data_IF_503216278742
#
_entry.id   IF_503216278742
#
_cell.length_a   1.000
_cell.length_b   1.000
_cell.length_c   1.000
_cell.angle_alpha   90.00
_cell.angle_beta   90.00
_cell.angle_gamma   90.00
#
_symmetry.space_group_name_H-M   'P 1'
#
loop_
_entity.id
_entity.type
_entity.pdbx_description
1 polymer ?
#
# COMPACT_ATOMS: atom_id res chain seq x y z
N UNK A 1 -12.21 1.18 -18.63
CA UNK A 1 -13.64 2.63 -18.50
C UNK A 1 -13.91 2.80 -20.06
N UNK A 2 -15.04 3.53 -19.60
CA UNK A 2 -15.86 4.11 -20.84
C UNK A 2 -15.27 5.71 -21.25
N UNK A 3 -14.70 5.68 -22.30
CA UNK A 3 -14.35 6.91 -22.84
C UNK A 3 -15.41 7.83 -23.77
N UNK A 4 -15.48 8.34 -23.72
CA UNK A 4 -16.33 9.09 -25.13
C UNK A 4 -15.32 10.19 -25.69
N UNK A 5 -15.38 9.99 -27.04
CA UNK A 5 -14.23 10.55 -28.15
C UNK A 5 -15.21 11.45 -29.10
N UNK A 6 -14.94 12.50 -30.01
CA UNK A 6 -15.54 13.27 -30.95
C UNK A 6 -14.98 12.34 -32.12
N UNK A 7 -15.35 12.24 -33.28
CA UNK A 7 -14.70 11.60 -34.22
C UNK A 7 -15.53 12.64 -35.88
N UNK A 8 -14.34 13.05 -36.90
CA UNK A 8 -14.59 13.87 -37.76
C UNK A 8 -15.20 12.84 -38.84
N UNK A 9 -16.25 13.20 -39.35
CA UNK A 9 -17.42 12.71 -40.31
C UNK A 9 -17.12 13.83 -41.19
N UNK A 10 -16.51 13.47 -42.51
CA UNK A 10 -16.58 13.91 -43.63
C UNK A 10 -17.74 13.14 -44.78
N UNK A 11 -18.48 14.37 -44.34
CA UNK A 11 -19.81 13.97 -45.45
C UNK A 11 -19.33 14.32 -46.68
N UNK A 12 -19.40 13.76 -47.85
CA UNK A 12 -19.04 14.19 -49.10
C UNK A 12 -19.99 15.36 -49.83
N UNK A 13 -20.75 15.49 -49.43
CA UNK A 13 -22.06 16.31 -50.17
C UNK A 13 -22.22 17.81 -49.24
N UNK A 14 -21.26 17.84 -47.79
CA UNK A 14 -21.25 19.13 -47.10
C UNK A 14 -20.27 19.97 -47.16
N UNK A 15 -20.25 21.48 -47.23
CA UNK A 15 -19.03 22.47 -47.17
C UNK A 15 -18.29 22.53 -46.18
N UNK A 16 -19.19 22.24 -45.12
CA UNK A 16 -18.68 22.29 -43.51
C UNK A 16 -18.24 20.61 -43.01
N UNK A 17 -16.72 20.78 -42.16
CA UNK A 17 -16.97 20.01 -41.94
C UNK A 17 -17.37 20.18 -40.11
N UNK A 18 -17.57 19.17 -39.90
CA UNK A 18 -18.79 18.80 -38.45
C UNK A 18 -17.75 17.58 -37.54
N UNK A 19 -17.56 17.77 -36.43
CA UNK A 19 -17.04 17.14 -35.28
C UNK A 19 -18.60 16.77 -34.39
N UNK A 20 -18.91 15.43 -34.39
CA UNK A 20 -19.35 14.59 -33.88
C UNK A 20 -19.23 13.67 -32.86
N UNK A 21 -20.05 13.50 -31.37
CA UNK A 21 -19.62 12.42 -29.83
C UNK A 21 -19.77 11.24 -30.84
N UNK A 22 -18.75 10.21 -30.51
CA UNK A 22 -18.30 9.01 -30.69
C UNK A 22 -17.95 8.36 -29.31
N UNK A 23 -18.24 7.02 -29.00
CA UNK A 23 -18.03 6.40 -27.77
C UNK A 23 -16.72 5.34 -28.04
N UNK A 24 -15.88 5.20 -27.78
CA UNK A 24 -14.92 4.42 -27.97
C UNK A 24 -14.39 3.35 -26.82
N UNK A 25 -14.64 2.24 -26.97
CA UNK A 25 -13.90 0.95 -25.57
C UNK A 25 -12.65 1.04 -25.70
N UNK A 26 -11.45 1.83 -25.19
CA UNK A 26 -10.06 1.35 -24.96
C UNK A 26 -10.39 0.16 -23.71
N UNK A 27 -9.51 -1.05 -24.10
CA UNK A 27 -8.95 -1.66 -23.10
C UNK A 27 -7.29 -1.79 -22.79
N UNK A 28 -7.62 -1.92 -21.37
CA UNK A 28 -6.21 -1.44 -21.20
C UNK A 28 -6.04 -2.64 -19.52
N UNK A 29 -4.62 -3.19 -20.49
CA UNK A 29 -4.19 -4.37 -19.23
C UNK A 29 -3.81 -3.81 -17.98
N UNK A 30 -4.09 -4.06 -16.72
CA UNK A 30 -2.80 -3.48 -15.73
C UNK A 30 -2.00 -5.08 -15.32
N UNK A 31 -0.80 -4.72 -15.32
CA UNK A 31 -0.05 -6.15 -15.29
C UNK A 31 0.36 -6.21 -13.74
N UNK A 32 0.43 -7.47 -13.53
CA UNK A 32 1.32 -7.36 -12.23
C UNK A 32 2.32 -6.74 -11.96
N UNK A 33 2.66 -5.83 -10.89
CA UNK A 33 3.52 -4.66 -10.28
C UNK A 33 3.38 -3.72 -10.94
N UNK A 34 2.57 -3.45 -11.40
CA UNK A 34 2.66 -1.92 -12.33
C UNK A 34 2.68 -1.31 -11.10
N UNK A 35 3.40 0.29 -11.17
CA UNK A 35 3.66 0.97 -10.23
C UNK A 35 2.56 2.19 -10.42
N UNK A 36 2.92 3.22 -9.18
CA UNK A 36 1.72 4.46 -9.29
C UNK A 36 2.43 5.73 -10.03
N UNK A 37 1.82 5.85 -10.83
CA UNK A 37 1.71 6.89 -11.47
C UNK A 37 2.42 6.76 -12.79
N UNK A 38 2.55 4.83 -13.33
CA UNK A 38 2.81 4.84 -14.27
C UNK A 38 1.64 4.91 -15.00
N UNK A 39 2.21 5.51 -16.90
CA UNK A 39 1.73 6.06 -17.75
C UNK A 39 1.64 5.02 -18.88
N UNK A 40 0.16 4.92 -19.56
CA UNK A 40 0.34 4.41 -21.13
C UNK A 40 -0.24 5.14 -21.85
N UNK A 41 0.25 5.46 -22.75
CA UNK A 41 -0.02 6.32 -24.38
C UNK A 41 -0.56 5.67 -24.94
N UNK A 42 -1.94 6.12 -25.36
CA UNK A 42 -2.70 5.82 -26.90
C UNK A 42 -2.61 6.98 -27.46
N UNK A 43 -1.77 6.83 -28.67
CA UNK A 43 -1.59 7.45 -30.11
C UNK A 43 -2.36 8.32 -30.31
N UNK A 44 -2.94 9.31 -31.33
CA UNK A 44 -4.04 9.68 -31.91
C UNK A 44 -4.96 9.68 -31.31
N UNK A 45 -5.63 8.70 -30.32
CA UNK A 45 -7.16 8.80 -29.22
C UNK A 45 -7.59 9.45 -28.51
N UNK A 46 -7.23 10.81 -28.74
CA UNK A 46 -7.31 11.97 -28.19
C UNK A 46 -8.55 13.05 -28.97
N UNK A 47 -9.11 14.29 -28.71
CA UNK A 47 -9.30 14.78 -29.67
C UNK A 47 -9.31 15.36 -31.09
N UNK A 48 -9.90 14.86 -31.94
CA UNK A 48 -9.33 15.21 -33.07
C UNK A 48 -9.15 16.86 -33.41
N UNK A 49 -8.52 16.96 -34.73
CA UNK A 49 -8.22 18.50 -34.96
C UNK A 49 -8.96 18.81 -36.64
N UNK A 50 -9.84 19.89 -37.06
CA UNK A 50 -9.55 20.15 -38.05
C UNK A 50 -8.32 19.89 -39.61
N UNK A 51 -7.74 20.90 -38.79
CA UNK A 51 -6.18 21.03 -39.51
C UNK A 51 -5.43 20.10 -39.04
N UNK A 52 -5.48 18.81 -38.66
CA UNK A 52 -4.24 18.00 -37.59
C UNK A 52 -4.65 17.29 -37.10
N UNK A 53 -3.49 15.96 -36.80
CA UNK A 53 -3.72 14.91 -36.20
C UNK A 53 -4.10 14.78 -34.78
N UNK A 54 -5.08 14.39 -34.47
CA UNK A 54 -5.70 13.91 -33.21
C UNK A 54 -4.39 14.01 -31.99
N UNK A 55 -5.00 14.37 -30.84
CA UNK A 55 -4.37 14.60 -29.70
C UNK A 55 -4.33 12.90 -29.27
N UNK A 56 -2.94 13.29 -27.90
CA UNK A 56 -2.84 11.46 -27.29
C UNK A 56 -3.64 11.31 -26.55
N UNK A 57 -4.47 10.16 -25.75
CA UNK A 57 -4.43 9.68 -24.21
C UNK A 57 -3.73 9.46 -23.76
N UNK A 58 -3.48 9.88 -22.51
CA UNK A 58 -2.57 9.23 -21.77
C UNK A 58 -3.23 8.86 -19.91
N UNK A 59 -2.75 7.67 -20.06
CA UNK A 59 -3.71 6.97 -18.84
C UNK A 59 -2.59 6.86 -17.96
N UNK A 60 -3.07 7.40 -16.61
CA UNK A 60 -1.85 7.23 -15.47
C UNK A 60 -2.72 6.37 -14.28
N UNK A 61 -1.50 4.97 -14.17
CA UNK A 61 -2.24 4.34 -13.45
C UNK A 61 -2.50 5.10 -11.37
N UNK A 62 -3.01 5.13 -10.95
CA UNK A 62 -3.34 5.74 -9.40
C UNK A 62 -3.87 4.58 -8.52
N UNK A 63 -2.75 4.02 -7.43
CA UNK A 63 -2.95 2.85 -6.58
C UNK A 63 -3.98 3.74 -5.78
N UNK A 64 -5.09 2.81 -5.05
CA UNK A 64 -5.96 3.48 -3.85
C UNK A 64 -5.53 3.03 -2.80
N UNK A 65 -5.47 3.76 -1.65
CA UNK A 65 -5.48 3.30 -0.43
C UNK A 65 -6.17 1.86 -0.19
N UNK A 66 -5.20 1.10 1.01
CA UNK A 66 -5.80 0.13 1.24
C UNK A 66 -5.87 0.04 2.77
N UNK A 67 -6.96 -0.84 3.26
CA UNK A 67 -7.12 -1.03 4.76
C UNK A 67 -6.44 -1.38 5.95
N UNK A 68 -5.19 -2.47 4.92
CA UNK A 68 -4.34 -3.48 5.62
C UNK A 68 -2.76 -3.06 5.22
N UNK A 69 -2.88 -2.54 3.93
CA UNK A 69 -1.48 -2.74 3.52
C UNK A 69 -0.91 -0.79 2.82
N UNK A 70 0.16 -0.49 3.06
CA UNK A 70 0.35 0.38 2.22
C UNK A 70 1.75 0.37 1.63
N UNK A 71 1.32 0.20 0.04
CA UNK A 71 2.43 0.21 -0.81
C UNK A 71 3.20 1.00 -1.21
N UNK A 72 5.01 0.60 -1.22
CA UNK A 72 5.74 1.69 -1.71
C UNK A 72 6.93 0.84 -2.53
N UNK A 73 7.03 1.19 -3.45
CA UNK A 73 7.49 0.51 -4.75
C UNK A 73 7.04 -0.99 -4.53
N UNK A 74 7.95 -2.11 -4.37
CA UNK A 74 7.63 -2.88 -4.79
C UNK A 74 7.24 -3.71 -3.16
N UNK A 75 7.59 -3.18 -1.94
CA UNK A 75 6.93 -2.75 -0.50
C UNK A 75 6.17 -3.25 -0.17
N UNK A 76 5.42 -3.79 0.83
CA UNK A 76 4.38 -3.45 1.80
C UNK A 76 4.84 -3.08 3.11
N UNK A 77 3.93 -2.50 3.75
CA UNK A 77 3.77 -1.71 4.95
C UNK A 77 2.82 -2.03 6.18
N UNK A 78 2.75 -2.67 6.65
CA UNK A 78 1.66 -3.03 7.96
C UNK A 78 1.73 -2.71 9.29
N UNK A 79 0.69 -1.82 10.04
CA UNK A 79 0.90 -2.34 11.36
C UNK A 79 0.44 -3.54 12.24
N UNK A 80 0.78 -3.87 13.17
CA UNK A 80 -0.20 -4.74 14.01
C UNK A 80 0.37 -4.18 15.19
N UNK A 81 -0.79 -4.18 15.96
CA UNK A 81 -0.80 -4.17 17.53
C UNK A 81 -1.04 -5.45 18.45
N UNK A 82 -0.17 -5.92 19.23
CA UNK A 82 -0.01 -6.98 19.85
C UNK A 82 -0.39 -6.50 21.41
N UNK A 83 -0.98 -7.14 22.23
CA UNK A 83 -0.79 -7.21 23.40
C UNK A 83 0.31 -7.13 23.95
N UNK A 84 0.25 -6.18 25.26
CA UNK A 84 1.50 -6.35 26.31
C UNK A 84 2.03 -7.87 26.79
N UNK A 85 1.22 -8.62 26.97
CA UNK A 85 1.45 -10.19 27.09
C UNK A 85 2.01 -10.79 26.16
N UNK A 86 1.48 -10.73 24.67
CA UNK A 86 1.99 -11.44 23.91
C UNK A 86 3.62 -10.30 23.18
N UNK A 87 3.51 -9.45 23.53
CA UNK A 87 4.91 -8.37 23.42
C UNK A 87 6.16 -8.88 24.38
N UNK A 88 5.72 -9.28 25.70
CA UNK A 88 6.24 -9.95 26.29
C UNK A 88 6.95 -11.04 26.51
N UNK A 89 5.68 -12.31 25.87
CA UNK A 89 6.37 -13.99 25.96
C UNK A 89 6.21 -14.41 24.71
N UNK A 90 6.23 -13.78 23.59
CA UNK A 90 6.42 -14.42 22.62
C UNK A 90 4.67 -14.64 21.70
N UNK A 91 4.80 -14.41 20.06
CA UNK A 91 3.32 -14.99 20.05
C UNK A 91 3.03 -15.16 18.49
N UNK A 92 2.17 -16.03 18.14
CA UNK A 92 2.02 -16.68 17.03
C UNK A 92 0.91 -15.74 16.28
N UNK A 93 0.55 -15.52 14.71
CA UNK A 93 -0.39 -14.78 13.96
C UNK A 93 -0.15 -14.95 12.69
N UNK A 94 -1.10 -15.15 11.99
CA UNK A 94 -1.69 -15.12 10.80
C UNK A 94 -2.18 -13.52 10.28
N UNK A 95 -1.04 -13.10 8.66
CA UNK A 95 -1.79 -11.90 7.78
C UNK A 95 -2.51 -12.58 7.04
N UNK A 96 -3.89 -11.99 6.91
CA UNK A 96 -4.27 -12.43 5.24
C UNK A 96 -3.86 -11.23 4.01
N UNK A 97 -3.19 -11.56 3.38
CA UNK A 97 -2.52 -11.30 2.32
C UNK A 97 -3.14 -10.73 1.10
N UNK A 98 -2.77 -10.25 -0.10
CA UNK A 98 -3.30 -9.64 -0.72
C UNK A 98 -4.03 -10.89 -2.26
N UNK A 99 -3.24 -11.55 -1.71
CA UNK A 99 -3.34 -12.65 -2.58
C UNK A 99 -4.28 -14.17 -1.97
N UNK A 100 -5.29 -13.76 -0.58
CA UNK A 100 -5.93 -14.47 0.16
C UNK A 100 -4.58 -15.49 0.94
N UNK A 101 -3.46 -15.87 0.42
CA UNK A 101 -2.99 -16.64 1.10
C UNK A 101 -2.62 -15.87 2.84
N UNK A 102 -1.74 -17.03 3.85
CA UNK A 102 -1.88 -16.62 5.22
C UNK A 102 -1.08 -16.40 5.28
N UNK A 103 0.42 -15.57 5.64
CA UNK A 103 1.55 -15.25 6.19
C UNK A 103 1.85 -15.23 8.17
N UNK A 104 2.20 -16.43 7.97
CA UNK A 104 2.54 -16.61 9.03
C UNK A 104 3.76 -15.87 9.76
N UNK A 105 3.18 -15.32 11.04
CA UNK A 105 4.19 -14.21 11.53
C UNK A 105 4.19 -14.52 13.16
N UNK A 106 5.59 -15.37 13.53
CA UNK A 106 6.03 -16.11 15.11
C UNK A 106 7.00 -15.36 15.82
N UNK A 107 7.18 -15.05 16.57
CA UNK A 107 8.30 -14.65 17.40
C UNK A 107 8.45 -15.15 19.06
N UNK A 108 9.37 -15.07 19.36
CA UNK A 108 9.13 -15.97 20.78
C UNK A 108 10.16 -15.07 21.65
N UNK A 109 10.71 -13.78 21.38
CA UNK A 109 11.09 -13.06 22.36
C UNK A 109 10.37 -11.48 22.49
N UNK A 110 11.06 -11.34 23.20
CA UNK A 110 10.39 -9.92 23.47
C UNK A 110 10.37 -8.70 22.37
N UNK A 111 9.04 -8.69 21.85
CA UNK A 111 8.68 -7.73 20.85
C UNK A 111 8.59 -6.21 21.82
N UNK A 112 9.39 -5.19 21.72
CA UNK A 112 8.85 -3.46 21.73
C UNK A 112 8.30 -2.73 20.91
N UNK A 113 7.52 -1.81 21.41
CA UNK A 113 6.95 -1.10 20.50
C UNK A 113 7.63 -0.91 19.31
N UNK A 114 7.18 -0.33 17.77
CA UNK A 114 8.11 0.12 16.84
C UNK A 114 9.21 -1.15 16.59
N UNK A 115 9.48 -1.77 17.25
CA UNK A 115 10.05 -3.19 16.49
C UNK A 115 9.20 -3.33 14.62
N UNK A 116 9.97 -3.94 14.24
CA UNK A 116 9.57 -4.43 13.07
C UNK A 116 10.62 -5.62 12.70
N UNK A 117 9.64 -6.73 11.71
CA UNK A 117 9.49 -7.95 11.29
C UNK A 117 9.51 -7.57 9.83
N UNK A 118 10.31 -8.34 8.92
CA UNK A 118 10.94 -8.64 7.36
C UNK A 118 10.15 -9.75 7.16
N UNK A 119 9.38 -9.87 5.98
CA UNK A 119 9.01 -11.48 5.52
C UNK A 119 9.34 -10.90 4.08
N UNK A 120 10.71 -11.65 3.73
CA UNK A 120 10.83 -11.12 2.46
C UNK A 120 9.98 -12.08 1.22
N UNK A 121 9.71 -11.48 0.44
CA UNK A 121 9.58 -12.39 -0.89
C UNK A 121 7.62 -12.23 -0.73
N UNK A 122 7.15 -11.50 0.68
CA UNK A 122 5.56 -11.36 0.82
C UNK A 122 5.56 -9.62 0.51
N UNK A 123 6.20 -9.06 -0.59
CA UNK A 123 5.55 -8.07 -1.19
C UNK A 123 5.20 -8.22 -2.54
N UNK A 124 4.59 -7.09 -2.88
CA UNK A 124 4.17 -6.92 -4.53
C UNK A 124 5.34 -7.40 -5.41
N UNK A 125 4.91 -7.93 -6.79
CA UNK A 125 5.72 -8.44 -8.10
C UNK A 125 6.10 -7.29 -8.30
N UNK A 126 7.76 -7.22 -8.57
CA UNK A 126 8.56 -6.48 -9.23
C UNK A 126 7.95 -6.70 -10.77
N UNK A 127 7.69 -5.34 -11.49
CA UNK A 127 7.08 -5.14 -13.28
C UNK A 127 7.80 -5.49 -14.09
N UNK A 128 9.21 -5.49 -13.67
CA UNK A 128 10.30 -6.07 -14.73
C UNK A 128 10.24 -7.67 -15.01
N UNK A 129 10.20 -8.19 -13.51
CA UNK A 129 10.40 -9.33 -13.24
C UNK A 129 9.59 -10.29 -12.38
N UNK A 130 8.12 -10.22 -12.41
CA UNK A 130 7.50 -11.17 -11.97
C UNK A 130 8.20 -12.42 -11.26
N UNK A 131 8.92 -12.93 -11.19
CA UNK A 131 9.61 -14.20 -9.89
C UNK A 131 9.90 -13.51 -8.85
N UNK A 132 10.23 -11.95 -8.76
CA UNK A 132 10.94 -11.29 -7.54
C UNK A 132 9.97 -10.62 -7.03
N UNK A 133 9.87 -10.52 -5.73
CA UNK A 133 8.99 -9.59 -5.19
C UNK A 133 9.58 -8.85 -4.06
N UNK A 134 8.88 -7.56 -3.63
CA UNK A 134 9.57 -7.48 -2.24
C UNK A 134 9.26 -7.94 -1.14
N UNK A 135 9.50 -7.16 -0.18
CA UNK A 135 9.38 -7.53 1.61
C UNK A 135 8.02 -6.85 1.92
N UNK A 136 7.28 -7.74 3.23
CA UNK A 136 6.18 -7.27 3.86
C UNK A 136 7.27 -6.76 5.27
N UNK A 137 6.91 -5.49 5.65
CA UNK A 137 7.31 -4.86 6.64
C UNK A 137 6.51 -4.29 7.35
N UNK A 138 6.72 -5.51 9.60
CA UNK A 138 5.61 -5.05 9.76
C UNK A 138 6.05 -4.55 11.18
N UNK A 139 5.26 -3.69 11.33
CA UNK A 139 5.35 -2.63 12.84
C UNK A 139 4.54 -3.07 13.68
N UNK A 140 5.63 -3.07 14.79
CA UNK A 140 4.74 -3.74 16.20
C UNK A 140 4.37 -2.64 16.87
N UNK A 141 2.85 -2.16 17.17
CA UNK A 141 2.61 -1.47 18.86
C UNK A 141 2.05 -2.63 19.46
N UNK A 142 2.09 -1.56 20.76
CA UNK A 142 1.68 -2.69 22.16
C UNK A 142 0.69 -1.52 22.38
N UNK A 143 -0.53 -2.50 22.79
CA UNK A 143 -1.39 -2.57 23.49
C UNK A 143 -1.30 -3.11 24.90
N UNK A 144 -1.64 -1.70 25.46
CA UNK A 144 -1.56 -2.16 27.81
C UNK A 144 -3.09 -2.39 28.09
N UNK A 145 -3.39 -3.26 29.03
CA UNK A 145 -4.27 -3.36 29.47
C UNK A 145 -5.01 -2.38 30.43
N UNK A 146 -6.41 -2.14 29.80
CA UNK A 146 -7.49 -0.92 30.23
C UNK A 146 -7.46 -0.78 31.88
N UNK A 147 -7.85 -2.03 32.33
CA UNK A 147 -8.20 -2.83 33.89
C UNK A 147 -6.95 -2.23 34.48
N UNK A 148 -7.26 -1.71 35.89
CA UNK A 148 -6.28 -1.66 37.15
C UNK A 148 -5.54 -2.43 37.58
N UNK A 149 -4.40 -3.13 37.90
CA UNK A 149 -3.97 -4.04 38.34
C UNK A 149 -4.29 -4.20 39.99
N UNK A 150 -4.25 -5.27 40.67
CA UNK A 150 -4.31 -5.29 41.82
C UNK A 150 -2.73 -5.03 42.21
N UNK A 151 -2.45 -4.86 43.69
CA UNK A 151 -1.37 -4.29 44.78
C UNK A 151 -0.17 -5.53 44.19
N UNK A 152 -1.24 -6.52 44.69
CA UNK A 152 -0.12 -7.81 44.65
C UNK A 152 0.24 -8.03 43.26
N UNK A 153 -0.68 -8.21 42.00
CA UNK A 153 -0.16 -8.02 40.32
C UNK A 153 1.05 -7.11 40.47
N UNK A 154 1.08 -6.34 40.76
CA UNK A 154 2.28 -4.87 40.98
C UNK A 154 3.41 -5.53 41.15
N UNK A 155 3.23 -6.18 42.72
CA UNK A 155 4.63 -6.20 43.18
C UNK A 155 5.24 -7.70 42.49
N UNK A 156 3.74 -8.62 41.82
CA UNK A 156 4.68 -9.46 40.86
C UNK A 156 5.43 -9.21 39.99
N UNK A 157 4.74 -8.17 39.07
CA UNK A 157 5.53 -7.43 37.96
C UNK A 157 6.41 -7.23 38.07
N UNK A 158 7.02 -6.15 39.18
CA UNK A 158 7.73 -5.50 39.41
C UNK A 158 8.94 -6.59 39.55
N UNK A 159 8.66 -8.05 40.38
CA UNK A 159 9.76 -8.60 40.31
C UNK A 159 10.18 -9.54 39.36
N UNK A 160 8.97 -10.01 38.38
CA UNK A 160 9.37 -10.63 36.87
C UNK A 160 10.58 -9.65 35.93
N UNK A 161 9.81 -8.40 35.76
CA UNK A 161 10.62 -7.46 35.07
C UNK A 161 12.40 -7.18 35.43
N UNK A 162 12.47 -6.94 37.01
CA UNK A 162 13.43 -6.62 37.80
C UNK A 162 13.95 -5.11 36.92
N UNK A 163 13.22 -4.32 36.82
CA UNK A 163 13.84 -2.99 36.31
C UNK A 163 13.96 -1.95 37.07
N UNK A 164 15.04 -1.25 37.23
CA UNK A 164 15.32 0.07 37.94
C UNK A 164 14.12 1.23 37.36
N UNK A 165 13.51 2.06 37.88
CA UNK A 165 12.95 3.49 37.57
C UNK A 165 14.05 3.94 36.52
N UNK A 166 12.87 4.28 35.10
CA UNK A 166 13.76 5.14 34.19
C UNK A 166 12.62 6.39 33.49
N UNK A 167 13.10 7.30 34.23
CA UNK A 167 12.27 8.57 33.96
C UNK A 167 12.95 9.28 32.97
N UNK A 168 13.25 9.46 31.84
CA UNK A 168 13.82 10.71 31.41
C UNK A 168 13.12 11.74 30.79
N UNK A 169 13.47 13.07 31.12
CA UNK A 169 12.37 14.22 30.53
C UNK A 169 13.86 14.50 29.12
N UNK A 170 13.12 14.68 28.46
CA UNK A 170 13.69 15.16 26.98
C UNK A 170 12.61 15.83 25.54
N UNK A 171 13.37 17.07 25.83
CA UNK A 171 13.14 17.79 24.77
C UNK A 171 12.43 16.94 23.39
N UNK A 172 13.45 16.02 22.46
CA UNK A 172 13.14 15.59 21.05
C UNK A 172 13.56 16.28 20.31
N UNK A 173 13.96 17.85 20.38
CA UNK A 173 14.25 18.44 19.51
C UNK A 173 15.86 18.46 19.15
N UNK A 174 16.33 17.72 19.39
CA UNK A 174 17.78 17.44 18.81
C UNK A 174 17.93 16.48 17.97
N UNK A 175 17.18 16.92 16.35
CA UNK A 175 17.62 16.57 15.39
C UNK A 175 17.13 17.41 14.08
N UNK A 176 17.42 18.53 13.98
CA UNK A 176 17.71 18.87 12.44
C UNK A 176 19.34 19.33 12.49
#
# INVERSE_FOLDING_TARGET
GRFQMMQQTVCDECPNVKLVNEERTLEIEVEPGMTDGQETRFVAEGEPHIDGDPGDLVLRIRTMPHRTFERRGDDLYTNVTLSLQDALVGFSMEIEHLDGRKVVVTRDKITWPGARIRKKGEGMPNYENNNLHGTLYITFDVEFPKSELSNEDKEAIKKILNQNSVNTVYNGLGGF
#
